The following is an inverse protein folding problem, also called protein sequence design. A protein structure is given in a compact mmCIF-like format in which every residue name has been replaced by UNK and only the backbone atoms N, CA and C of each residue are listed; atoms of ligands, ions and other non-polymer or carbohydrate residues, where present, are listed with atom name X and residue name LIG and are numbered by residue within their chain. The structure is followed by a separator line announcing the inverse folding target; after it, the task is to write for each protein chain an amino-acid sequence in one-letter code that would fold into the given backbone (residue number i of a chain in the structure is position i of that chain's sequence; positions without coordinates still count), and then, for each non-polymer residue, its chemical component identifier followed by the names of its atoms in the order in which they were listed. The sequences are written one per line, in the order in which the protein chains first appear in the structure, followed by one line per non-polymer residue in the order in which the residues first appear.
data_IF_203022956219
#
_entry.id   IF_203022956219
#
_cell.length_a   1.000
_cell.length_b   1.000
_cell.length_c   1.000
_cell.angle_alpha   90.00
_cell.angle_beta   90.00
_cell.angle_gamma   90.00
#
_symmetry.space_group_name_H-M   'P 1'
#
loop_
_entity.id
_entity.type
_entity.pdbx_description
1 polymer ?
#
# COMPACT_ATOMS: atom_id res chain seq x y z
N UNK A 1 7.33 2.88 -1.82
CA UNK A 1 6.08 2.07 -1.90
C UNK A 1 6.75 0.93 -2.76
N UNK A 2 6.50 -0.33 -2.55
CA UNK A 2 6.61 -1.73 -2.97
C UNK A 2 5.53 -1.89 -3.25
N UNK A 3 4.99 -2.41 -4.53
CA UNK A 3 4.12 -3.43 -5.37
C UNK A 3 4.56 -4.85 -5.86
N UNK A 4 4.25 -5.69 -5.11
CA UNK A 4 4.39 -7.28 -5.39
C UNK A 4 3.29 -7.77 -5.75
N UNK A 5 3.29 -8.51 -7.15
CA UNK A 5 2.21 -9.29 -7.40
C UNK A 5 2.36 -10.44 -7.64
N UNK A 6 1.88 -11.62 -6.21
CA UNK A 6 1.89 -13.12 -7.13
C UNK A 6 1.01 -13.79 -7.29
N UNK A 7 0.67 -15.08 -7.58
CA UNK A 7 -0.46 -15.44 -8.05
C UNK A 7 -2.09 -15.07 -7.37
N UNK A 8 -1.86 -15.12 -5.98
CA UNK A 8 -2.27 -14.87 -4.91
C UNK A 8 -2.85 -14.15 -4.15
N UNK A 9 -1.97 -12.67 -5.02
CA UNK A 9 -2.39 -11.64 -4.08
C UNK A 9 -0.94 -10.14 -4.38
N UNK A 10 -1.79 -8.86 -4.24
CA UNK A 10 -0.81 -7.77 -4.38
C UNK A 10 -0.48 -8.07 -3.03
N UNK A 11 0.74 -7.56 -2.82
CA UNK A 11 1.59 -7.12 -1.48
C UNK A 11 1.86 -5.50 -1.56
N UNK A 12 1.66 -4.73 -1.14
CA UNK A 12 2.07 -3.12 -0.81
C UNK A 12 3.06 -3.32 0.61
N UNK A 13 4.64 -2.87 -0.20
CA UNK A 13 5.24 -2.55 1.32
C UNK A 13 5.42 -0.84 1.37
N UNK A 14 5.28 -0.30 2.93
CA UNK A 14 5.52 1.24 2.72
C UNK A 14 6.59 1.66 4.05
N UNK A 15 7.46 2.24 4.27
CA UNK A 15 8.30 2.21 5.05
C UNK A 15 7.61 3.35 5.75
N UNK A 16 7.49 3.42 7.19
CA UNK A 16 6.29 3.84 7.98
C UNK A 16 7.28 4.12 9.42
N UNK A 17 8.74 4.28 9.24
CA UNK A 17 9.41 4.69 10.77
C UNK A 17 8.82 5.46 11.54
N UNK A 18 9.08 5.45 12.71
CA UNK A 18 8.44 6.49 13.60
C UNK A 18 7.17 6.38 13.88
N UNK A 19 6.39 6.15 12.89
CA UNK A 19 4.93 6.12 13.06
C UNK A 19 3.89 4.85 13.82
N UNK A 20 3.30 5.13 14.66
CA UNK A 20 2.58 4.19 15.72
C UNK A 20 1.43 3.18 14.79
N UNK A 21 1.00 1.95 15.24
CA UNK A 21 -0.15 1.39 14.50
C UNK A 21 -1.24 2.28 14.48
N UNK A 22 -1.67 3.40 15.27
CA UNK A 22 -2.79 4.11 15.91
C UNK A 22 -2.86 5.38 15.20
N UNK A 23 -1.29 5.66 14.29
CA UNK A 23 -1.50 6.76 13.37
C UNK A 23 -1.60 6.20 11.76
N UNK A 24 -1.74 5.14 11.60
CA UNK A 24 -1.46 4.70 10.09
C UNK A 24 -3.21 4.08 10.30
N UNK A 25 -3.91 5.09 8.92
CA UNK A 25 -5.06 4.85 8.74
C UNK A 25 -4.85 3.44 7.33
N UNK A 26 -5.22 2.50 7.37
CA UNK A 26 -5.65 1.70 5.91
C UNK A 26 -6.77 1.37 5.75
N UNK A 27 -7.58 2.34 4.47
CA UNK A 27 -9.21 1.72 4.28
C UNK A 27 -9.09 1.44 2.58
N UNK A 28 -10.34 0.94 2.54
CA UNK A 28 -10.88 1.25 0.77
C UNK A 28 -11.94 1.78 0.96
N UNK A 29 -12.00 3.05 0.02
CA UNK A 29 -12.56 3.72 -0.40
C UNK A 29 -13.58 3.41 -1.92
N UNK A 30 -14.40 4.13 -2.12
CA UNK A 30 -15.00 4.00 -3.89
C UNK A 30 -14.90 2.86 -4.32
N UNK A 31 -15.29 1.54 -3.04
CA UNK A 31 -15.05 0.08 -3.72
C UNK A 31 -13.93 -0.69 -4.12
N UNK A 32 -13.54 -0.21 -4.66
CA UNK A 32 -11.59 -0.77 -4.99
C UNK A 32 -10.34 0.21 -4.66
N UNK A 33 -10.59 1.50 -4.40
CA UNK A 33 -9.52 2.34 -3.94
C UNK A 33 -8.91 2.05 -2.37
N UNK A 34 -7.51 1.61 -2.61
CA UNK A 34 -7.10 1.21 -1.39
C UNK A 34 -6.34 2.42 -0.66
N UNK A 35 -6.64 2.96 0.21
CA UNK A 35 -6.60 4.23 0.85
C UNK A 35 -5.20 4.38 1.91
N UNK A 36 -3.81 4.80 2.15
CA UNK A 36 -2.94 4.42 3.09
C UNK A 36 -2.67 5.66 3.65
N UNK A 37 -2.75 6.00 5.02
CA UNK A 37 -2.96 7.62 5.48
C UNK A 37 -1.54 7.52 6.74
N UNK A 38 -1.48 8.35 6.49
CA UNK A 38 -0.54 8.47 8.10
C UNK A 38 -0.52 9.87 8.69
N UNK A 39 -1.05 10.46 9.75
CA UNK A 39 -1.15 12.00 10.17
C UNK A 39 0.00 12.44 10.30
N UNK A 40 0.15 13.80 10.15
CA UNK A 40 1.86 14.25 10.51
C UNK A 40 2.18 13.78 11.77
N UNK A 41 3.20 13.40 11.71
CA UNK A 41 3.99 13.12 12.92
C UNK A 41 4.41 14.37 13.43
N UNK A 42 4.47 14.34 14.72
CA UNK A 42 4.24 15.51 15.57
C UNK A 42 6.02 16.09 15.39
N UNK A 43 6.32 17.39 14.69
CA UNK A 43 7.49 18.03 14.81
C UNK A 43 7.36 17.80 15.83
N UNK A 44 9.23 17.00 16.49
CA UNK A 44 9.12 16.97 17.58
C UNK A 44 9.51 18.34 18.82
N UNK A 45 8.78 18.64 19.35
CA UNK A 45 8.63 19.75 20.03
C UNK A 45 10.23 19.89 20.98
N UNK A 46 10.94 20.56 20.36
CA UNK A 46 12.67 20.44 20.80
C UNK A 46 12.00 21.68 22.32
N UNK A 47 13.08 20.74 23.48
CA UNK A 47 13.31 21.67 24.99
C UNK A 47 13.93 23.21 24.35
N UNK A 48 13.36 24.20 24.91
CA UNK A 48 13.93 25.07 25.21
C UNK A 48 15.65 25.62 25.19
N UNK A 49 15.88 24.45 25.28
CA UNK A 49 17.28 24.34 26.11
C UNK A 49 18.33 23.10 25.11
N UNK A 50 17.67 23.30 24.00
CA UNK A 50 18.72 22.15 22.87
C UNK A 50 18.64 22.94 21.75
N UNK A 51 20.07 22.54 20.99
CA UNK A 51 20.86 23.36 20.05
C UNK A 51 21.07 21.54 18.75
N UNK A 52 20.18 22.18 17.52
CA UNK A 52 19.96 21.14 16.79
C UNK A 52 21.16 21.46 15.48
N UNK A 53 22.11 20.97 15.27
CA UNK A 53 23.53 20.50 14.32
C UNK A 53 22.86 20.60 12.86
N UNK A 54 21.67 19.09 13.05
CA UNK A 54 20.87 18.13 11.90
C UNK A 54 19.88 18.07 12.07
N UNK A 55 19.38 18.18 11.13
CA UNK A 55 17.71 17.58 11.19
C UNK A 55 17.73 17.39 9.49
N UNK A 56 17.34 15.75 9.65
CA UNK A 56 17.62 15.11 8.13
C UNK A 56 16.33 14.62 7.96
N UNK A 57 15.91 13.75 9.21
CA UNK A 57 14.71 12.86 9.47
C UNK A 57 13.36 14.30 9.43
N UNK A 58 12.65 14.03 8.07
CA UNK A 58 11.09 14.94 8.06
C UNK A 58 9.83 14.03 8.98
N UNK A 59 9.05 14.70 9.02
CA UNK A 59 8.02 14.29 10.04
C UNK A 59 6.69 14.48 9.26
N UNK A 60 6.59 14.75 8.36
CA UNK A 60 5.71 14.81 7.51
C UNK A 60 4.52 13.36 7.18
N UNK A 61 3.38 13.51 7.13
CA UNK A 61 2.24 12.50 7.10
C UNK A 61 2.80 12.40 5.64
N UNK A 62 2.20 11.21 5.33
CA UNK A 62 2.03 10.29 3.68
C UNK A 62 0.25 10.26 3.62
N UNK A 63 -0.08 10.54 2.37
CA UNK A 63 -1.22 10.06 2.22
C UNK A 63 -0.84 8.79 0.31
N UNK A 64 -1.30 7.85 0.19
CA UNK A 64 -1.03 7.00 -0.79
C UNK A 64 -2.08 6.59 -0.69
N UNK A 65 -3.41 6.96 -2.53
CA UNK A 65 -4.00 6.03 -3.05
C UNK A 65 -3.97 4.73 -4.03
N UNK A 66 -4.28 4.09 -4.20
CA UNK A 66 -3.90 3.15 -4.95
C UNK A 66 -5.40 2.19 -5.45
N UNK A 67 -5.68 2.36 -6.90
CA UNK A 67 -6.72 1.96 -7.42
C UNK A 67 -6.63 -0.36 -7.40
N UNK A 68 -7.34 -0.99 -6.65
CA UNK A 68 -7.11 -1.88 -6.69
C UNK A 68 -7.68 -2.23 -7.85
N UNK A 69 -6.65 -3.63 -8.72
CA UNK A 69 -7.05 -4.77 -9.75
C UNK A 69 -8.66 -5.15 -9.62
N UNK A 70 -9.19 -5.64 -10.44
CA UNK A 70 -10.63 -6.23 -10.64
C UNK A 70 -10.14 -7.76 -9.61
N UNK A 71 -10.79 -8.33 -9.40
CA UNK A 71 -11.31 -9.85 -8.19
C UNK A 71 -10.16 -9.45 -7.57
N UNK A 72 -10.53 -8.58 -6.22
CA UNK A 72 -9.53 -8.78 -5.04
C UNK A 72 -10.96 -9.12 -3.81
N UNK A 73 -10.33 -9.62 -3.18
CA UNK A 73 -11.09 -10.40 -1.26
C UNK A 73 -10.79 -8.98 -0.78
N UNK A 74 -11.68 -7.56 -1.47
CA UNK A 74 -11.52 -6.85 -0.27
C UNK A 74 -11.85 -7.01 1.27
N UNK A 75 -13.04 -7.82 1.79
CA UNK A 75 -13.09 -8.21 3.51
C UNK A 75 -11.83 -9.11 3.47
N UNK A 76 -11.34 -9.33 3.04
CA UNK A 76 -9.98 -10.46 3.25
C UNK A 76 -8.52 -9.27 3.42
N UNK A 77 -8.59 -8.41 2.99
CA UNK A 77 -7.73 -7.37 3.23
C UNK A 77 -6.62 -7.14 5.12
N UNK A 78 -5.42 -7.58 4.67
CA UNK A 78 -4.68 -7.40 5.70
C UNK A 78 -3.65 -6.61 5.98
N UNK A 79 -3.32 -5.48 7.18
CA UNK A 79 -2.42 -5.01 7.46
C UNK A 79 -1.32 -5.32 8.41
N UNK A 80 0.12 -5.60 8.64
CA UNK A 80 1.02 -5.45 9.66
C UNK A 80 1.64 -4.56 9.37
N UNK A 81 2.36 -3.71 11.06
CA UNK A 81 3.54 -3.33 10.86
C UNK A 81 4.34 -3.90 11.61
N UNK A 82 5.90 -4.49 10.44
CA UNK A 82 6.73 -4.98 11.31
C UNK A 82 7.93 -4.34 11.27
N UNK A 83 9.20 -3.94 11.87
CA UNK A 83 10.42 -2.89 11.59
C UNK A 83 10.39 -1.77 10.79
N UNK A 84 9.45 -1.14 11.28
CA UNK A 84 9.14 0.22 10.72
C UNK A 84 8.44 0.21 9.20
N UNK A 85 8.31 -1.17 8.87
CA UNK A 85 7.50 -1.24 7.60
C UNK A 85 6.34 -2.01 7.51
N UNK A 86 5.85 -0.90 6.74
CA UNK A 86 3.88 -1.81 6.70
C UNK A 86 3.51 -2.58 5.78
N UNK A 87 3.17 -3.75 5.54
CA UNK A 87 2.82 -4.51 4.91
C UNK A 87 1.16 -4.60 4.27
N UNK A 88 0.33 -3.94 3.27
CA UNK A 88 -0.62 -5.05 3.10
C UNK A 88 -0.76 -5.75 2.15
N UNK A 89 -1.76 -6.62 2.04
CA UNK A 89 -1.70 -8.01 2.01
C UNK A 89 -3.19 -7.94 1.17
N UNK A 90 -3.57 -8.06 0.00
CA UNK A 90 -4.89 -7.90 -0.70
C UNK A 90 -4.97 -9.06 -1.81
N UNK A 91 -5.65 -10.27 -1.27
CA UNK A 91 -5.81 -11.76 -1.57
C UNK A 91 -6.56 -11.12 -2.41
N UNK A 92 -6.29 -11.84 -3.88
CA UNK A 92 -6.78 -12.47 -5.11
C UNK A 92 -8.21 -12.92 -4.99
N UNK A 93 -9.10 -13.00 -5.63
CA UNK A 93 -10.38 -13.84 -6.14
C UNK A 93 -9.92 -14.77 -6.96
N UNK A 94 -9.46 -16.35 -6.53
CA UNK A 94 -9.47 -16.95 -8.09
C UNK A 94 -10.39 -17.72 -8.14
N UNK A 95 -11.45 -17.15 -8.02
CA UNK A 95 -12.41 -18.62 -8.37
C UNK A 95 -13.05 -18.25 -9.39
N UNK A 96 -12.63 -17.31 -10.18
CA UNK A 96 -12.66 -17.13 -11.88
C UNK A 96 -11.37 -17.72 -12.52
N UNK A 97 -11.86 -18.92 -13.47
CA UNK A 97 -10.99 -19.18 -13.92
C UNK A 97 -10.31 -18.24 -14.79
N UNK A 98 -8.45 -18.43 -14.85
CA UNK A 98 -8.10 -17.23 -15.75
C UNK A 98 -8.68 -17.61 -17.23
N UNK A 99 -8.89 -16.74 -18.02
CA UNK A 99 -9.48 -17.10 -19.14
C UNK A 99 -8.43 -17.76 -20.45
N UNK A 100 -8.68 -19.15 -20.64
CA UNK A 100 -7.98 -19.82 -21.07
C UNK A 100 -7.72 -18.74 -22.80
N UNK A 101 -5.88 -18.84 -22.46
CA UNK A 101 -5.29 -18.36 -23.71
C UNK A 101 -6.16 -18.09 -24.75
N UNK A 102 -6.79 -17.43 -25.49
CA UNK A 102 -7.34 -17.84 -27.06
C UNK A 102 -6.44 -17.90 -27.90
N UNK A 103 -6.10 -18.45 -28.95
CA UNK A 103 -5.42 -18.46 -30.14
C UNK A 103 -6.70 -17.01 -30.94
N UNK A 104 -5.92 -16.20 -31.40
CA UNK A 104 -6.47 -15.33 -32.57
C UNK A 104 -5.70 -15.68 -33.73
N UNK A 105 -6.46 -15.90 -34.71
CA UNK A 105 -6.38 -16.24 -35.91
C UNK A 105 -5.80 -15.22 -36.87
N UNK A 106 -5.17 -14.59 -37.26
CA UNK A 106 -4.10 -13.76 -38.49
C UNK A 106 -4.64 -13.76 -39.66
N UNK A 107 -5.83 -13.22 -40.48
CA UNK A 107 -5.78 -13.26 -41.61
C UNK A 107 -5.35 -12.24 -42.63
N UNK A 108 -4.34 -12.49 -43.42
CA UNK A 108 -3.55 -11.29 -44.71
C UNK A 108 -3.31 -12.11 -45.92
N UNK A 109 -3.80 -11.30 -46.65
CA UNK A 109 -3.14 -11.50 -48.36
C UNK A 109 -1.84 -11.50 -48.54
N UNK A 110 -0.83 -12.13 -48.58
CA UNK A 110 0.63 -12.40 -49.17
C UNK A 110 0.00 -11.92 -50.79
#
# INVERSE_FOLDING_TARGET
MDWVETPQAHIFKINVPGYSKEEIKVQVEDGNVLVIKAEDGKEESHGKDSVWHVAERGGKGFCREIELPERVKVEQIKGQVENGVLTVVVPKDTTTKQSKARTINISGKL
#
